data_IF_986802461182
#
_entry.id   IF_986802461182
#
_cell.length_a   1.000
_cell.length_b   1.000
_cell.length_c   1.000
_cell.angle_alpha   90.00
_cell.angle_beta   90.00
_cell.angle_gamma   90.00
#
_symmetry.space_group_name_H-M   'P 1'
#
loop_
_entity.id
_entity.type
_entity.pdbx_description
1 polymer ?
#
# COMPACT_ATOMS: atom_id res chain seq x y z
N UNK A 1 -2.55 -5.47 -0.23
CA UNK A 1 -3.42 -4.31 0.88
C UNK A 1 -2.47 -5.12 2.54
N UNK A 2 -2.51 -6.31 2.21
CA UNK A 2 -1.67 -7.11 3.36
C UNK A 2 -1.06 -6.17 4.14
N UNK A 3 0.49 -6.03 3.43
CA UNK A 3 1.22 -5.46 3.55
C UNK A 3 1.00 -3.48 4.51
N UNK A 4 0.01 -2.77 4.13
CA UNK A 4 -0.42 -1.60 4.67
C UNK A 4 -0.65 -2.27 6.45
N UNK A 5 -0.69 -1.02 7.02
CA UNK A 5 -1.11 -0.74 8.30
C UNK A 5 -2.75 -1.56 7.90
N UNK A 6 -3.55 -1.96 8.91
CA UNK A 6 -4.38 -3.09 8.76
C UNK A 6 -5.74 -2.07 8.93
N UNK A 7 -5.61 -0.45 9.30
CA UNK A 7 -6.32 0.53 9.55
C UNK A 7 -6.27 1.99 8.52
N UNK A 8 -7.09 1.79 8.12
CA UNK A 8 -6.70 3.54 7.50
C UNK A 8 -6.23 3.44 6.06
N UNK A 9 -6.11 2.21 5.20
CA UNK A 9 -6.32 2.25 4.18
C UNK A 9 -6.70 3.04 2.83
N UNK A 10 -6.20 3.94 1.83
CA UNK A 10 -6.86 4.84 0.77
C UNK A 10 -7.06 3.88 0.23
N UNK A 11 -8.19 4.17 -0.67
CA UNK A 11 -8.44 3.81 -1.72
C UNK A 11 -7.87 4.28 -2.85
N UNK A 12 -7.07 5.45 -2.83
CA UNK A 12 -6.63 6.08 -4.01
C UNK A 12 -5.45 5.60 -4.49
N UNK A 13 -4.50 4.79 -3.18
CA UNK A 13 -3.11 4.70 -3.47
C UNK A 13 -3.34 2.98 -4.00
N UNK A 14 -4.78 2.25 -3.76
CA UNK A 14 -4.80 1.03 -4.35
C UNK A 14 -5.51 1.07 -5.41
N UNK A 15 -6.04 1.97 -5.72
CA UNK A 15 -6.33 2.50 -7.30
C UNK A 15 -5.78 3.29 -8.48
N UNK A 16 -4.75 3.72 -7.73
CA UNK A 16 -2.94 4.26 -8.17
C UNK A 16 -2.13 2.72 -8.79
N UNK A 17 -2.05 2.06 -7.67
CA UNK A 17 -1.69 0.68 -7.94
C UNK A 17 -2.55 -0.64 -9.39
N UNK A 18 -3.79 -0.55 -9.42
CA UNK A 18 -4.38 -1.73 -9.74
C UNK A 18 -4.06 -0.55 -11.82
N UNK A 19 -4.03 0.71 -12.04
CA UNK A 19 -4.06 1.20 -13.08
C UNK A 19 -2.69 1.16 -13.34
N UNK A 20 -1.55 1.59 -12.83
CA UNK A 20 -0.56 0.62 -13.07
C UNK A 20 -0.20 -0.51 -13.85
N UNK A 21 -0.46 -1.29 -12.91
CA UNK A 21 -0.49 -2.86 -13.46
C UNK A 21 -1.38 -2.83 -14.57
N UNK A 22 -2.61 -2.29 -14.64
CA UNK A 22 -3.44 -2.41 -15.46
C UNK A 22 -2.89 -2.12 -17.19
N UNK A 23 -1.56 -0.63 -16.91
CA UNK A 23 -1.47 -0.12 -17.91
C UNK A 23 -0.13 -0.85 -18.62
N UNK A 24 0.52 -2.24 -17.80
CA UNK A 24 1.30 -2.50 -18.21
C UNK A 24 0.99 -4.13 -18.99
N UNK A 25 -0.55 -4.28 -18.82
CA UNK A 25 -0.80 -5.17 -19.78
C UNK A 25 -1.87 -4.63 -21.11
N UNK A 26 -2.47 -5.50 -22.23
CA UNK A 26 -3.43 -5.10 -23.01
C UNK A 26 -4.11 -4.16 -22.32
N UNK A 27 -4.89 -3.54 -22.97
CA UNK A 27 -6.20 -2.32 -22.45
C UNK A 27 -7.48 -3.10 -22.90
N UNK A 28 -8.43 -3.29 -22.00
CA UNK A 28 -9.76 -2.79 -22.03
C UNK A 28 -10.60 -2.97 -19.97
N UNK A 29 -10.03 -3.06 -19.64
CA UNK A 29 -10.16 -3.74 -17.97
C UNK A 29 -10.08 -2.89 -16.83
N UNK A 30 -9.14 -1.71 -17.52
CA UNK A 30 -8.63 -0.89 -16.10
C UNK A 30 -9.05 -0.87 -14.81
N UNK A 31 -10.79 -0.20 -14.81
CA UNK A 31 -11.49 0.40 -13.93
C UNK A 31 -12.40 -0.25 -13.06
N UNK A 32 -13.16 -1.00 -14.06
CA UNK A 32 -14.41 -2.32 -13.61
C UNK A 32 -13.80 -3.55 -12.83
N UNK A 33 -12.62 -3.95 -13.17
CA UNK A 33 -12.41 -5.11 -12.57
C UNK A 33 -11.68 -4.62 -10.82
N UNK A 34 -11.08 -3.58 -10.88
CA UNK A 34 -10.77 -2.92 -9.30
C UNK A 34 -12.34 -2.60 -8.56
N UNK A 35 -13.11 -2.62 -9.15
CA UNK A 35 -14.33 -2.28 -8.10
C UNK A 35 -15.02 -3.08 -8.22
N UNK A 36 -15.04 -4.26 -8.86
CA UNK A 36 -15.65 -5.28 -8.54
C UNK A 36 -14.94 -6.21 -7.66
N UNK A 37 -13.26 -6.10 -7.51
CA UNK A 37 -12.78 -6.89 -6.28
C UNK A 37 -12.67 -6.91 -5.59
N UNK A 38 -12.86 -5.19 -5.28
CA UNK A 38 -13.20 -4.29 -4.17
C UNK A 38 -14.73 -5.19 -3.13
N UNK A 39 -15.88 -5.11 -4.45
CA UNK A 39 -16.83 -5.22 -3.79
C UNK A 39 -16.50 -6.63 -3.46
N UNK A 40 -16.29 -7.80 -4.02
CA UNK A 40 -15.73 -9.53 -3.84
C UNK A 40 -14.78 -9.22 -2.56
N UNK A 41 -13.96 -8.52 -1.99
CA UNK A 41 -13.77 -8.70 -0.64
C UNK A 41 -14.40 -7.74 0.23
N UNK A 42 -15.56 -7.26 0.04
CA UNK A 42 -16.11 -7.14 1.34
C UNK A 42 -17.42 -7.74 1.69
N UNK A 43 -18.25 -8.27 0.27
CA UNK A 43 -18.90 -9.19 0.24
C UNK A 43 -18.69 -10.32 1.02
N UNK A 44 -17.64 -11.00 0.52
CA UNK A 44 -16.41 -12.09 1.46
C UNK A 44 -16.30 -11.54 3.26
N UNK A 45 -16.50 -10.12 3.53
CA UNK A 45 -16.06 -9.51 4.44
C UNK A 45 -14.71 -9.43 4.60
N UNK A 46 -13.52 -9.59 3.73
CA UNK A 46 -12.24 -9.31 4.13
C UNK A 46 -11.57 -8.41 4.60
N UNK A 47 -12.05 -7.18 3.79
CA UNK A 47 -12.16 -6.16 4.23
C UNK A 47 -13.38 -5.55 4.65
N UNK A 48 -13.46 -3.98 5.04
CA UNK A 48 -14.43 -3.18 5.79
C UNK A 48 -14.07 -1.95 5.44
N UNK A 49 -15.33 -1.13 4.55
CA UNK A 49 -15.82 0.48 4.47
C UNK A 49 -15.75 1.12 5.66
N UNK A 50 -14.65 2.38 5.78
CA UNK A 50 -14.77 2.85 7.32
C UNK A 50 -15.89 3.82 7.02
N UNK A 51 -16.22 4.76 8.23
CA UNK A 51 -17.30 6.07 7.51
C UNK A 51 -16.11 7.18 7.06
N UNK A 52 -14.91 7.16 6.62
CA UNK A 52 -15.06 7.75 5.81
C UNK A 52 -14.40 7.41 4.42
N UNK A 53 -15.27 8.40 3.64
CA UNK A 53 -15.20 8.04 1.96
C UNK A 53 -13.93 7.33 1.52
N UNK A 54 -13.98 6.31 0.70
CA UNK A 54 -12.17 5.45 0.25
C UNK A 54 -11.50 5.47 1.12
N UNK A 55 -11.84 4.95 2.37
CA UNK A 55 -11.27 4.00 3.36
C UNK A 55 -11.23 2.78 3.91
N UNK A 56 -10.43 1.67 3.62
CA UNK A 56 -10.83 0.95 3.94
C UNK A 56 -10.02 -0.09 5.09
N UNK A 57 -10.24 -0.77 5.65
CA UNK A 57 -9.65 -1.70 6.68
C UNK A 57 -9.59 -3.30 6.10
N UNK A 58 -8.49 -4.05 6.87
CA UNK A 58 -8.36 -5.00 6.77
C UNK A 58 -8.70 -5.81 7.95
N UNK A 59 -9.04 -7.00 7.87
CA UNK A 59 -8.69 -7.49 9.44
C UNK A 59 -7.98 -8.27 9.68
N UNK A 60 -7.30 -7.87 11.08
CA UNK A 60 -5.85 -8.60 11.23
C UNK A 60 -6.00 -9.76 11.26
N UNK A 61 -6.91 -11.10 11.17
CA UNK A 61 -6.96 -12.36 10.69
C UNK A 61 -6.88 -12.57 9.69
N UNK A 62 -7.24 -11.66 8.47
CA UNK A 62 -7.74 -12.39 7.15
C UNK A 62 -5.97 -11.40 7.11
N UNK A 63 -5.23 -10.47 7.22
CA UNK A 63 -3.90 -9.78 6.81
C UNK A 63 -3.44 -10.75 7.40
N UNK A 64 -3.03 -11.13 8.16
CA UNK A 64 -2.34 -11.87 8.78
C UNK A 64 -2.26 -13.47 8.22
N UNK A 65 -3.47 -14.16 7.69
CA UNK A 65 -3.97 -15.00 6.96
C UNK A 65 -2.90 -14.74 5.19
N UNK A 66 -3.47 -14.25 5.03
CA UNK A 66 -2.99 -13.43 3.67
C UNK A 66 -1.13 -13.50 3.73
N UNK A 67 -0.45 -13.01 4.54
CA UNK A 67 1.09 -13.23 4.49
C UNK A 67 1.49 -14.49 4.78
N UNK A 68 0.85 -15.14 5.85
CA UNK A 68 1.03 -16.56 5.59
C UNK A 68 0.99 -17.53 4.19
N UNK A 69 0.04 -17.26 3.94
CA UNK A 69 -0.47 -17.75 2.24
C UNK A 69 0.78 -17.65 1.37
N UNK A 70 1.57 -16.02 1.29
CA UNK A 70 2.40 -15.23 0.31
C UNK A 70 3.90 -15.85 0.97
N UNK A 71 3.97 -16.46 2.23
CA UNK A 71 5.34 -16.51 2.80
C UNK A 71 5.16 -18.30 2.02
N UNK A 72 3.76 -19.28 1.98
CA UNK A 72 4.30 -20.35 1.58
C UNK A 72 4.75 -20.62 0.19
N UNK A 73 4.85 -19.84 -0.82
CA UNK A 73 4.90 -19.87 -1.91
C UNK A 73 6.19 -18.80 -2.65
N UNK A 74 6.75 -18.66 -1.28
CA UNK A 74 8.02 -17.71 -1.68
C UNK A 74 7.71 -16.66 -2.43
N UNK A 75 7.02 -16.25 -2.31
CA UNK A 75 6.70 -14.50 -2.93
C UNK A 75 6.37 -13.54 -1.83
N UNK A 76 6.26 -13.73 -0.89
CA UNK A 76 6.56 -12.90 0.52
C UNK A 76 7.47 -11.62 0.43
N UNK A 77 8.98 -11.92 -0.37
CA UNK A 77 9.81 -11.07 -0.91
C UNK A 77 9.50 -10.39 -2.41
N UNK A 78 8.54 -11.21 -3.31
CA UNK A 78 8.34 -10.43 -4.08
C UNK A 78 7.13 -8.86 -3.89
N UNK A 79 5.96 -9.57 -3.04
CA UNK A 79 5.07 -8.50 -2.65
C UNK A 79 5.41 -7.32 -1.66
N UNK A 80 6.72 -7.99 -1.15
CA UNK A 80 7.23 -6.68 -0.49
C UNK A 80 7.96 -6.10 -1.07
N UNK A 81 8.87 -6.04 -1.92
CA UNK A 81 9.40 -5.14 -2.99
C UNK A 81 8.30 -4.44 -3.88
N UNK A 82 7.52 -5.16 -4.18
CA UNK A 82 6.04 -4.17 -5.16
C UNK A 82 5.14 -3.11 -4.21
N UNK A 83 5.14 -3.51 -2.63
CA UNK A 83 5.13 -2.89 -1.97
C UNK A 83 6.06 -1.51 -1.48
N UNK A 84 7.22 -1.90 -1.20
CA UNK A 84 8.03 -0.47 -1.26
C UNK A 84 7.80 0.06 -2.31
N UNK A 85 8.03 0.04 -3.90
CA UNK A 85 8.14 0.50 -4.89
C UNK A 85 6.96 1.39 -4.88
N UNK A 86 5.79 0.82 -4.57
CA UNK A 86 4.44 1.70 -4.70
C UNK A 86 4.51 2.61 -3.30
N UNK A 87 4.90 2.32 -2.15
CA UNK A 87 5.45 3.45 -1.62
C UNK A 87 6.26 4.47 -1.49
N UNK A 88 7.09 4.09 -2.70
CA UNK A 88 8.36 5.23 -2.41
C UNK A 88 7.90 6.27 -4.16
N UNK A 89 6.90 5.21 -4.57
CA UNK A 89 6.28 6.51 -6.06
C UNK A 89 5.38 7.04 -4.99
N UNK A 90 4.33 6.65 -4.62
CA UNK A 90 3.13 7.09 -3.76
C UNK A 90 3.39 8.21 -2.72
N UNK A 91 4.09 7.75 -1.76
CA UNK A 91 4.57 8.86 -0.47
C UNK A 91 5.31 10.20 -1.09
N UNK A 92 4.63 11.24 -0.86
CA UNK A 92 5.50 12.58 -1.20
C UNK A 92 6.30 13.28 -0.79
N UNK A 93 7.27 14.22 -1.20
CA UNK A 93 7.75 14.95 -0.05
C UNK A 93 6.82 15.57 0.77
N UNK A 94 7.65 15.81 2.06
CA UNK A 94 6.22 16.71 3.19
C UNK A 94 6.68 18.22 3.12
N UNK A 95 6.31 18.57 2.07
CA UNK A 95 5.72 19.75 2.00
C UNK A 95 4.60 20.38 2.19
N UNK A 96 4.16 21.72 2.50
CA UNK A 96 2.38 21.50 2.85
C UNK A 96 1.40 21.58 2.05
N UNK A 97 1.58 21.48 1.06
CA UNK A 97 0.84 20.94 -0.06
C UNK A 97 -0.18 19.27 0.02
N UNK A 98 1.40 18.20 0.51
CA UNK A 98 1.25 17.44 0.59
C UNK A 98 0.68 16.56 1.95
N UNK A 99 0.74 17.20 3.17
CA UNK A 99 0.32 17.04 4.26
C UNK A 99 -0.28 15.66 4.27
N UNK A 100 -1.76 16.40 3.91
CA UNK A 100 -2.90 15.22 3.53
C UNK A 100 -3.01 13.52 3.48
N UNK A 101 -1.58 13.78 2.56
CA UNK A 101 -1.31 12.50 2.16
C UNK A 101 -0.57 12.24 2.75
N UNK A 102 0.25 12.86 3.10
CA UNK A 102 1.76 12.32 4.20
C UNK A 102 1.24 11.65 5.41
N UNK A 103 0.23 12.58 6.04
CA UNK A 103 -0.55 11.99 6.90
C UNK A 103 -1.44 10.64 7.30
N UNK A 104 -1.72 10.43 5.60
CA UNK A 104 -2.59 8.72 5.51
C UNK A 104 -1.79 7.92 5.13
N UNK A 105 -0.36 8.00 4.66
CA UNK A 105 0.78 7.45 4.48
C UNK A 105 1.13 6.85 5.56
N UNK A 106 1.35 7.69 6.35
CA UNK A 106 2.29 7.59 7.65
C UNK A 106 2.39 6.27 7.98
N UNK A 107 1.23 5.96 8.61
CA UNK A 107 0.88 4.70 9.65
C UNK A 107 1.42 2.99 8.85
N UNK A 108 1.04 3.40 7.38
CA UNK A 108 1.41 2.68 6.63
C UNK A 108 2.95 1.95 5.78
N UNK A 109 3.52 3.11 6.80
CA UNK A 109 5.63 2.88 6.32
C UNK A 109 6.20 2.15 7.46
N UNK A 110 5.08 1.60 8.57
CA UNK A 110 5.63 0.65 9.92
C UNK A 110 6.15 -0.65 9.41
N UNK A 111 5.48 -1.33 8.51
CA UNK A 111 6.11 -2.62 7.92
C UNK A 111 7.12 -2.05 6.80
N UNK A 112 7.88 -1.34 6.68
CA UNK A 112 9.06 -0.91 6.04
C UNK A 112 10.13 -1.13 7.20
N UNK A 113 9.66 -0.80 8.29
CA UNK A 113 10.65 -1.11 9.43
C UNK A 113 11.16 -2.54 9.57
N UNK A 114 10.18 -3.56 9.67
CA UNK A 114 10.79 -5.03 9.36
C UNK A 114 11.21 -5.60 8.14
N UNK A 115 11.11 -4.57 7.21
CA UNK A 115 11.33 -5.44 5.66
C UNK A 115 12.94 -5.94 5.74
N UNK A 116 13.47 -6.85 4.99
CA UNK A 116 14.69 -7.51 4.70
C UNK A 116 15.26 -6.97 2.99
N UNK A 117 16.07 -6.36 3.16
CA UNK A 117 16.42 -5.43 1.96
C UNK A 117 17.95 -5.86 1.19
N UNK A 118 17.28 -7.05 0.25
CA UNK A 118 18.57 -7.74 -0.35
C UNK A 118 19.00 -6.73 -1.56
N UNK A 119 18.35 -6.17 -2.48
CA UNK A 119 19.04 -5.27 -3.59
C UNK A 119 18.93 -3.63 -3.07
N UNK A 120 20.26 -3.24 -3.64
CA UNK A 120 20.10 -1.81 -3.95
C UNK A 120 19.63 -0.92 -4.09
N UNK A 121 18.77 -1.18 -5.08
CA UNK A 121 17.53 -0.63 -5.86
C UNK A 121 16.52 -0.31 -4.81
N UNK A 122 15.71 -1.51 -3.71
CA UNK A 122 15.33 -1.54 -2.50
C UNK A 122 15.84 -0.93 -1.81
N UNK A 123 17.01 -0.56 -1.51
CA UNK A 123 17.58 0.44 0.04
C UNK A 123 16.97 1.94 -0.87
N UNK A 124 17.43 2.80 -1.71
CA UNK A 124 17.60 3.61 -2.38
C UNK A 124 16.03 4.12 -1.81
N UNK A 125 15.08 2.81 -2.48
CA UNK A 125 13.77 3.36 -2.63
C UNK A 125 12.70 3.37 -0.73
N UNK A 126 13.49 2.56 0.09
CA UNK A 126 13.41 2.70 1.31
C UNK A 126 13.83 3.93 2.14
N UNK A 127 15.01 4.30 1.67
CA UNK A 127 15.78 5.60 2.23
C UNK A 127 14.75 6.93 1.94
N UNK A 128 14.54 6.73 0.55
CA UNK A 128 13.58 7.98 -0.17
C UNK A 128 12.49 7.92 0.73
N UNK A 129 11.51 6.90 1.13
CA UNK A 129 9.98 7.04 1.82
C UNK A 129 10.78 7.39 3.13
N UNK A 130 11.66 7.11 4.17
CA UNK A 130 12.02 7.07 5.00
C UNK A 130 12.44 8.83 5.28
N UNK A 131 13.29 9.09 4.68
CA UNK A 131 13.40 10.97 4.34
C UNK A 131 12.25 11.66 4.43
N UNK A 132 11.24 11.32 3.71
CA UNK A 132 10.03 11.98 3.20
C UNK A 132 9.17 11.92 4.47
N UNK A 133 9.23 10.92 5.20
CA UNK A 133 8.24 11.11 5.96
C UNK A 133 8.77 11.50 7.27
N UNK A 134 10.35 11.61 7.65
CA UNK A 134 10.87 12.04 8.64
C UNK A 134 10.77 13.57 8.31
N UNK A 135 11.16 14.26 7.21
CA UNK A 135 10.90 15.32 6.54
C UNK A 135 9.48 15.72 6.92
N UNK A 136 8.40 15.29 6.78
CA UNK A 136 6.71 15.36 7.56
C UNK A 136 7.01 16.17 8.85
N UNK A 137 7.70 14.47 9.51
CA UNK A 137 7.68 15.03 10.84
C UNK A 137 8.04 15.95 11.13
N UNK A 138 9.31 16.64 10.91
CA UNK A 138 9.61 17.75 11.61
C UNK A 138 9.13 19.11 10.84
N UNK A 139 8.15 19.15 10.16
CA UNK A 139 7.40 20.15 9.63
C UNK A 139 5.99 20.51 9.89
N UNK A 140 5.27 19.32 10.38
CA UNK A 140 3.88 19.08 11.39
C UNK A 140 3.92 19.80 12.26
#
# INVERSE_FOLDING_TARGET
MSFFNPQGIPEWILQNYSRNVANLGDKDEGDSGFDEDLDTLQVYSLITATADKGVYEIHALVQFCTRVWLSTFNDLEQWNRKYLALMAREFPYGGFKNWAKCQQLLPHIESLYVMQLSNDDSVKEWVQVLNYAVRYIQTA
#
